data_IF_742952095297
#
_entry.id   IF_742952095297
#
_cell.length_a   1.000
_cell.length_b   1.000
_cell.length_c   1.000
_cell.angle_alpha   90.00
_cell.angle_beta   90.00
_cell.angle_gamma   90.00
#
_symmetry.space_group_name_H-M   'P 1'
#
loop_
_entity.id
_entity.type
_entity.pdbx_description
1 polymer ?
#
# COMPACT_ATOMS: atom_id res chain seq x y z
N UNK A 1 6.57 -16.97 9.58
CA UNK A 1 7.05 -16.64 9.47
C UNK A 1 6.72 -16.29 9.22
N UNK A 2 6.96 -15.75 8.22
CA UNK A 2 7.12 -15.23 7.48
C UNK A 2 7.15 -14.96 7.05
N UNK A 3 7.19 -14.88 6.24
CA UNK A 3 7.62 -14.24 6.40
C UNK A 3 7.82 -13.11 5.02
N UNK A 4 7.46 -12.83 4.67
CA UNK A 4 8.22 -11.96 3.78
C UNK A 4 8.32 -10.75 3.88
N UNK A 5 9.91 -10.19 3.09
CA UNK A 5 10.19 -9.53 3.60
C UNK A 5 10.64 -8.13 2.84
N UNK A 6 9.77 -7.22 2.73
CA UNK A 6 9.48 -5.63 2.34
C UNK A 6 10.55 -5.29 2.59
N UNK A 7 10.65 -4.21 1.66
CA UNK A 7 11.67 -3.45 1.59
C UNK A 7 11.51 -2.25 1.78
N UNK A 8 12.54 -1.53 2.95
CA UNK A 8 11.99 -0.46 3.42
C UNK A 8 11.34 0.96 2.90
N UNK A 9 11.16 0.96 1.81
CA UNK A 9 10.22 1.69 1.06
C UNK A 9 8.92 1.25 0.75
N UNK A 10 8.73 -0.46 0.89
CA UNK A 10 7.67 -0.72 1.07
C UNK A 10 6.77 -0.68 2.29
N UNK A 11 7.78 -0.85 3.15
CA UNK A 11 7.42 -0.89 4.58
C UNK A 11 6.68 0.79 4.67
N UNK A 12 7.51 1.43 4.15
CA UNK A 12 7.02 2.91 4.87
C UNK A 12 5.67 3.14 4.10
N UNK A 13 5.10 2.52 2.89
CA UNK A 13 3.90 2.88 2.15
C UNK A 13 2.91 1.84 2.75
N UNK A 14 3.57 0.81 3.28
CA UNK A 14 2.04 0.06 4.36
C UNK A 14 1.77 0.66 5.43
N UNK A 15 2.98 1.04 6.38
CA UNK A 15 2.34 2.18 7.01
C UNK A 15 1.53 3.82 7.01
N UNK A 16 1.80 3.41 6.04
CA UNK A 16 1.13 5.25 5.40
C UNK A 16 0.16 4.72 4.99
N UNK A 17 -0.27 3.13 4.84
CA UNK A 17 -1.75 2.69 4.53
C UNK A 17 -2.53 2.01 5.76
N UNK A 18 -1.85 2.01 6.41
CA UNK A 18 -2.53 1.37 7.93
C UNK A 18 -3.22 3.09 8.78
N UNK A 19 -2.46 3.67 8.79
CA UNK A 19 -2.52 4.65 9.32
C UNK A 19 -3.95 5.94 8.73
N UNK A 20 -3.97 5.23 7.41
CA UNK A 20 -4.60 6.15 6.52
C UNK A 20 -6.12 5.97 7.04
N UNK A 21 -7.04 7.36 6.97
CA UNK A 21 -8.49 7.35 7.27
C UNK A 21 -9.08 8.00 5.95
N UNK A 22 -8.43 8.33 5.30
CA UNK A 22 -9.25 9.33 4.08
C UNK A 22 -9.15 8.87 2.80
N UNK A 23 -10.35 8.52 1.88
CA UNK A 23 -10.63 8.02 0.37
C UNK A 23 -9.54 8.59 -0.05
N UNK A 24 -9.12 9.29 -0.38
CA UNK A 24 -8.64 10.18 -1.30
C UNK A 24 -6.91 10.01 -1.16
N UNK A 25 -6.99 10.00 0.30
CA UNK A 25 -5.50 9.87 0.46
C UNK A 25 -5.13 8.20 0.00
N UNK A 26 -5.80 7.25 0.19
CA UNK A 26 -5.44 5.96 0.20
C UNK A 26 -5.41 5.77 -1.65
N UNK A 27 -5.98 6.79 -2.03
CA UNK A 27 -5.67 6.35 -4.22
C UNK A 27 -4.93 7.23 -4.06
N UNK A 28 -4.23 8.34 -3.71
CA UNK A 28 -3.09 8.73 -3.46
C UNK A 28 -1.56 7.90 -3.72
N UNK A 29 -2.03 7.18 -2.15
CA UNK A 29 -0.93 6.60 -1.81
C UNK A 29 -0.85 5.05 -3.00
N UNK A 30 -1.77 4.62 -3.31
CA UNK A 30 -1.82 3.75 -4.70
C UNK A 30 -1.05 4.16 -5.54
N UNK A 31 -1.24 5.35 -6.00
CA UNK A 31 -0.08 5.99 -7.13
C UNK A 31 0.79 5.98 -6.94
N UNK A 32 1.33 6.45 -5.81
CA UNK A 32 2.89 6.80 -5.75
C UNK A 32 3.56 5.09 -5.72
N UNK A 33 2.57 4.07 -4.94
CA UNK A 33 3.54 2.59 -5.03
C UNK A 33 3.63 2.25 -6.20
N UNK A 34 2.45 2.80 -7.13
CA UNK A 34 2.72 1.75 -8.13
C UNK A 34 3.50 2.45 -9.42
N UNK A 35 3.15 3.44 -8.93
CA UNK A 35 4.83 4.49 -9.71
C UNK A 35 6.38 3.89 -9.35
N UNK A 36 5.67 3.48 -7.74
CA UNK A 36 7.69 3.25 -7.92
C UNK A 36 7.60 1.62 -8.28
N UNK A 37 6.69 1.11 -8.33
CA UNK A 37 6.81 -0.50 -8.58
C UNK A 37 7.36 -0.01 -10.62
N UNK A 38 6.66 0.49 -11.08
CA UNK A 38 7.34 0.88 -12.93
C UNK A 38 8.58 1.33 -12.86
N UNK A 39 9.01 1.87 -11.82
CA UNK A 39 10.38 2.46 -11.63
C UNK A 39 11.37 1.66 -11.29
N UNK A 40 11.11 0.57 -10.89
CA UNK A 40 11.64 -0.69 -10.34
C UNK A 40 12.22 0.04 -8.78
N UNK A 41 11.58 0.74 -8.24
CA UNK A 41 12.00 1.16 -6.83
C UNK A 41 11.80 0.23 -5.65
N UNK A 42 10.34 -0.56 -5.73
CA UNK A 42 9.89 -1.65 -5.46
C UNK A 42 9.74 -2.55 -5.83
N UNK A 43 9.70 -3.72 -5.69
CA UNK A 43 9.91 -5.04 -6.16
C UNK A 43 7.77 -5.48 -6.74
N UNK A 44 7.94 -6.42 -7.50
CA UNK A 44 6.80 -6.99 -7.91
C UNK A 44 5.78 -7.53 -6.55
N UNK A 45 6.33 -8.39 -5.53
CA UNK A 45 6.06 -8.99 -4.79
C UNK A 45 5.68 -7.70 -3.73
N UNK A 46 6.35 -6.64 -3.51
CA UNK A 46 6.40 -5.41 -2.36
C UNK A 46 4.87 -5.19 -2.98
N UNK A 47 5.08 -4.43 -4.16
CA UNK A 47 3.07 -4.09 -4.96
C UNK A 47 2.16 -4.74 -4.32
N UNK A 48 2.24 -6.18 -4.85
CA UNK A 48 1.12 -7.11 -4.46
C UNK A 48 0.96 -6.92 -2.71
N UNK A 49 1.64 -6.70 -1.92
CA UNK A 49 1.63 -6.89 -0.33
C UNK A 49 0.92 -5.77 -0.48
N UNK A 50 1.46 -4.45 -0.67
CA UNK A 50 0.52 -3.14 -0.42
C UNK A 50 -0.74 -2.81 -1.50
N UNK A 51 -0.47 -3.56 -2.60
CA UNK A 51 -1.97 -3.26 -3.40
C UNK A 51 -3.18 -3.90 -2.56
N UNK A 52 -2.80 -5.33 -1.87
CA UNK A 52 -3.56 -6.03 -1.13
C UNK A 52 -4.16 -5.51 0.13
N UNK A 53 -2.86 -4.68 1.17
CA UNK A 53 -3.21 -3.56 2.06
C UNK A 53 -3.87 -3.16 1.43
N UNK A 54 -3.87 -1.95 0.42
CA UNK A 54 -4.86 -0.88 -0.14
C UNK A 54 -5.82 -1.07 0.04
N UNK A 55 -5.84 -2.09 -0.79
CA UNK A 55 -7.68 -2.70 -1.40
C UNK A 55 -8.46 -3.08 0.16
N UNK A 56 -8.17 -3.64 0.87
CA UNK A 56 -8.38 -3.84 2.20
C UNK A 56 -9.36 -2.43 2.70
N UNK A 57 -7.93 -1.55 3.41
CA UNK A 57 -8.27 -0.14 3.85
C UNK A 57 -9.51 0.77 3.10
N UNK A 58 -8.97 0.52 1.99
CA UNK A 58 -10.07 1.15 1.07
C UNK A 58 -11.58 0.66 1.37
N UNK A 59 -11.95 -0.69 1.46
CA UNK A 59 -13.28 -1.00 1.91
C UNK A 59 -13.07 -1.10 3.02
N UNK A 60 -12.35 -1.09 3.84
CA UNK A 60 -12.97 -0.81 5.40
C UNK A 60 -13.06 1.18 5.49
N UNK A 61 -12.29 2.25 4.93
CA UNK A 61 -13.01 3.27 4.91
C UNK A 61 -14.70 3.39 4.35
N UNK A 62 -14.88 2.32 3.16
CA UNK A 62 -15.85 2.94 2.92
C UNK A 62 -16.84 2.54 3.66
N UNK A 63 -16.76 1.36 4.28
CA UNK A 63 -17.80 0.54 5.08
C UNK A 63 -17.93 1.32 6.60
N UNK A 64 -17.38 2.06 6.58
CA UNK A 64 -17.36 3.29 7.80
C UNK A 64 -18.44 4.67 7.98
N UNK A 65 -18.32 4.72 6.86
CA UNK A 65 -19.30 5.87 6.87
C UNK A 65 -20.45 6.48 7.72
#
# INVERSE_FOLDING_TARGET
MKNQKLSKRAATYLKRIEVCTDRNEIEGIRIEFSQDCSAYKISWADFTVLYDAQQLKRAEIRSKR
#
